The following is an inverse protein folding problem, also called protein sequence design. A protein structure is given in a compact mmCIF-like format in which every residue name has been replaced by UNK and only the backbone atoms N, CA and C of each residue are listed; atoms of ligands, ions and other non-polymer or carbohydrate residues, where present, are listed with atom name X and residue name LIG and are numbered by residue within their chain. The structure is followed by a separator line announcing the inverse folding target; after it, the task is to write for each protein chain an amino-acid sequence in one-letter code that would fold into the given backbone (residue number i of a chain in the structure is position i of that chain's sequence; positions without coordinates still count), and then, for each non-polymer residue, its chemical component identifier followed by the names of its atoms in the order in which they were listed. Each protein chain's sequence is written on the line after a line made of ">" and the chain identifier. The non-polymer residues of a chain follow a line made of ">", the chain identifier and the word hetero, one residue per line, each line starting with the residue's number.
data_IF_011437567440
#
_entry.id   IF_011437567440
#
_cell.length_a   1.000
_cell.length_b   1.000
_cell.length_c   1.000
_cell.angle_alpha   90.00
_cell.angle_beta   90.00
_cell.angle_gamma   90.00
#
_symmetry.space_group_name_H-M   'P 1'
#
loop_
_entity.id
_entity.type
_entity.pdbx_description
1 polymer ?
#
# COMPACT_ATOMS: atom_id res chain seq x y z
N UNK A 1 22.49 -84.07 -39.03
CA UNK A 1 22.94 -83.16 -37.83
C UNK A 1 23.53 -85.17 -37.42
N UNK A 2 24.79 -84.90 -36.75
CA UNK A 2 26.04 -85.91 -35.61
C UNK A 2 24.44 -85.49 -34.08
N UNK A 3 24.97 -86.77 -33.83
CA UNK A 3 24.16 -86.68 -32.05
C UNK A 3 24.50 -85.82 -31.10
N UNK A 4 26.03 -85.56 -31.63
CA UNK A 4 27.14 -84.57 -30.93
C UNK A 4 26.14 -83.04 -30.78
N UNK A 5 25.91 -82.57 -32.21
CA UNK A 5 25.34 -81.28 -32.13
C UNK A 5 24.08 -81.52 -31.85
N UNK A 6 22.84 -82.36 -31.62
CA UNK A 6 21.82 -81.99 -30.96
C UNK A 6 21.94 -81.61 -29.46
N UNK A 7 23.12 -82.53 -29.08
CA UNK A 7 23.41 -82.36 -27.60
C UNK A 7 23.80 -81.17 -27.43
N UNK A 8 24.29 -80.16 -27.85
CA UNK A 8 24.54 -79.09 -27.94
C UNK A 8 23.73 -78.62 -27.80
N UNK A 9 22.87 -78.05 -29.33
CA UNK A 9 22.09 -77.42 -28.95
C UNK A 9 20.97 -77.10 -27.97
N UNK A 10 20.36 -78.71 -27.51
CA UNK A 10 19.63 -78.77 -26.48
C UNK A 10 20.07 -78.17 -24.90
N UNK A 11 21.46 -77.95 -24.46
CA UNK A 11 21.94 -77.54 -23.88
C UNK A 11 22.04 -76.22 -23.72
N UNK A 12 22.51 -75.68 -24.68
CA UNK A 12 22.56 -73.70 -25.44
C UNK A 12 21.12 -73.43 -25.21
N UNK A 13 19.92 -74.15 -25.76
CA UNK A 13 18.93 -73.75 -25.83
C UNK A 13 18.12 -73.61 -24.29
N UNK A 14 18.53 -74.58 -23.62
CA UNK A 14 18.18 -74.86 -22.06
C UNK A 14 18.71 -73.61 -21.65
N UNK A 15 20.12 -73.43 -21.62
CA UNK A 15 20.85 -72.21 -20.72
C UNK A 15 19.94 -70.54 -21.11
N UNK A 16 19.87 -70.36 -22.48
CA UNK A 16 18.99 -69.22 -22.98
C UNK A 16 17.36 -69.39 -22.25
N UNK A 17 16.54 -70.48 -22.36
CA UNK A 17 15.24 -70.42 -22.01
C UNK A 17 15.51 -70.08 -20.49
N UNK A 18 16.33 -70.49 -19.43
CA UNK A 18 16.77 -70.37 -18.65
C UNK A 18 17.06 -68.72 -17.93
N UNK A 19 18.41 -67.94 -18.61
CA UNK A 19 18.48 -67.07 -18.84
C UNK A 19 17.22 -66.20 -19.06
N UNK A 20 16.65 -66.11 -20.36
CA UNK A 20 15.19 -66.03 -20.49
C UNK A 20 14.16 -65.40 -19.01
N UNK A 21 13.64 -66.78 -18.48
CA UNK A 21 12.98 -66.68 -17.63
C UNK A 21 13.09 -65.97 -16.48
N UNK A 22 14.72 -65.99 -15.95
CA UNK A 22 14.84 -65.16 -14.93
C UNK A 22 15.16 -63.95 -15.09
N UNK A 23 15.36 -63.39 -16.65
CA UNK A 23 15.51 -62.00 -17.04
C UNK A 23 13.90 -61.91 -16.86
N UNK A 24 12.73 -61.97 -17.20
CA UNK A 24 11.46 -61.90 -17.01
C UNK A 24 11.02 -61.66 -15.56
N UNK A 25 11.39 -62.34 -14.58
CA UNK A 25 11.25 -62.82 -13.45
C UNK A 25 12.02 -61.60 -12.50
N UNK A 26 13.03 -61.25 -13.02
CA UNK A 26 13.26 -59.52 -12.49
C UNK A 26 12.64 -58.35 -13.42
N UNK A 27 12.49 -58.52 -13.99
CA UNK A 27 11.58 -56.83 -14.96
C UNK A 27 10.56 -57.49 -13.80
N UNK A 28 9.73 -58.24 -13.65
CA UNK A 28 8.28 -58.49 -13.34
C UNK A 28 8.58 -58.01 -11.62
N UNK A 29 9.79 -58.44 -11.11
CA UNK A 29 9.83 -58.41 -9.58
C UNK A 29 10.23 -56.53 -9.32
N UNK A 30 11.34 -56.05 -10.23
CA UNK A 30 11.49 -54.51 -10.29
C UNK A 30 10.20 -53.97 -10.53
N UNK A 31 9.38 -54.53 -11.39
CA UNK A 31 8.03 -53.67 -11.45
C UNK A 31 7.27 -53.61 -10.29
N UNK A 32 7.22 -54.46 -9.52
CA UNK A 32 6.25 -55.12 -8.22
C UNK A 32 6.57 -53.99 -7.43
N UNK A 33 8.21 -53.65 -7.21
CA UNK A 33 9.28 -53.27 -5.93
C UNK A 33 8.73 -51.31 -6.46
N UNK A 34 9.05 -51.13 -7.76
CA UNK A 34 8.77 -49.26 -8.15
C UNK A 34 7.17 -49.54 -7.92
N UNK A 35 5.95 -50.20 -8.20
CA UNK A 35 5.02 -49.80 -7.71
C UNK A 35 5.03 -49.76 -6.10
N UNK A 36 5.53 -50.26 -5.33
CA UNK A 36 5.14 -50.66 -3.60
C UNK A 36 6.16 -49.12 -2.90
N UNK A 37 7.26 -48.93 -3.60
CA UNK A 37 8.15 -47.89 -2.71
C UNK A 37 8.04 -46.67 -3.32
N UNK A 38 7.52 -45.70 -2.46
CA UNK A 38 7.53 -44.39 -3.02
C UNK A 38 8.61 -43.77 -3.68
N UNK A 39 8.14 -42.89 -5.00
CA UNK A 39 9.63 -42.14 -5.61
C UNK A 39 10.57 -42.29 -4.32
N UNK A 40 11.79 -41.06 -4.18
CA UNK A 40 12.43 -40.52 -3.58
C UNK A 40 12.41 -38.98 -4.19
N UNK A 41 12.15 -38.15 -3.62
CA UNK A 41 12.21 -36.69 -4.38
C UNK A 41 13.17 -36.13 -4.06
N UNK A 42 14.19 -36.08 -5.51
CA UNK A 42 15.09 -35.34 -5.07
C UNK A 42 15.18 -33.89 -4.17
N UNK A 43 16.27 -33.43 -3.59
CA UNK A 43 16.55 -32.23 -2.64
C UNK A 43 16.12 -31.07 -3.91
N UNK A 44 16.47 -30.81 -4.77
CA UNK A 44 16.25 -30.37 -6.01
C UNK A 44 14.94 -29.87 -6.41
N UNK A 45 14.45 -31.13 -6.66
CA UNK A 45 12.60 -31.32 -7.01
C UNK A 45 11.93 -30.35 -5.39
N UNK A 46 12.67 -30.82 -4.31
CA UNK A 46 12.05 -30.40 -3.01
C UNK A 46 11.77 -28.58 -3.33
N UNK A 47 12.92 -28.41 -2.97
CA UNK A 47 13.19 -26.85 -3.06
C UNK A 47 12.73 -26.02 -4.28
N UNK A 48 12.37 -26.45 -5.48
CA UNK A 48 11.30 -25.78 -6.40
C UNK A 48 10.12 -25.99 -6.29
N UNK A 49 9.50 -27.02 -5.58
CA UNK A 49 8.47 -27.30 -5.08
C UNK A 49 7.71 -26.06 -3.81
N UNK A 50 9.34 -25.82 -3.15
CA UNK A 50 9.19 -24.43 -1.95
C UNK A 50 8.87 -23.47 -2.61
N UNK A 51 10.07 -23.09 -2.77
CA UNK A 51 10.19 -21.74 -4.20
C UNK A 51 8.94 -21.21 -4.96
N UNK A 52 7.76 -22.42 -5.78
CA UNK A 52 6.91 -22.52 -6.02
C UNK A 52 5.25 -21.88 -5.56
N UNK A 53 5.60 -22.19 -3.83
CA UNK A 53 4.81 -22.32 -3.18
C UNK A 53 4.56 -21.17 -2.01
N UNK A 54 6.24 -20.12 -2.04
CA UNK A 54 6.03 -19.25 -1.28
C UNK A 54 5.04 -18.33 -1.58
N UNK A 55 4.60 -17.38 -0.61
CA UNK A 55 3.43 -16.87 -0.72
C UNK A 55 4.15 -15.55 -2.00
N UNK A 56 3.41 -15.07 -3.01
CA UNK A 56 3.53 -13.55 -3.24
C UNK A 56 3.01 -12.41 -2.72
N UNK A 57 2.66 -12.39 -1.33
CA UNK A 57 2.17 -11.48 -0.88
C UNK A 57 1.87 -12.07 0.40
N UNK A 58 1.69 -11.07 1.75
CA UNK A 58 1.10 -11.22 2.78
C UNK A 58 -0.58 -11.03 2.58
N UNK A 59 -1.60 -11.99 2.65
CA UNK A 59 -2.57 -11.57 3.59
C UNK A 59 -3.14 -11.58 4.42
N UNK A 60 -3.63 -10.21 4.71
CA UNK A 60 -3.67 -10.00 6.23
C UNK A 60 -5.50 -10.00 6.47
N UNK A 61 -6.31 -11.01 6.94
CA UNK A 61 -6.94 -11.55 7.48
C UNK A 61 -7.02 -11.43 8.50
N UNK A 62 -8.67 -10.94 9.01
CA UNK A 62 -8.94 -10.90 11.03
C UNK A 62 -7.84 -9.74 11.61
N UNK A 63 -7.68 -10.14 12.73
CA UNK A 63 -7.58 -9.02 14.23
C UNK A 63 -6.18 -8.47 13.56
N UNK A 64 -5.42 -9.20 12.95
CA UNK A 64 -3.83 -8.98 12.37
C UNK A 64 -3.86 -7.57 10.91
N UNK A 65 -4.83 -8.34 10.30
CA UNK A 65 -5.12 -7.13 9.28
C UNK A 65 -5.55 -5.98 9.53
N UNK A 66 -6.62 -5.37 10.60
CA UNK A 66 -6.94 -4.63 10.91
C UNK A 66 -5.90 -3.51 11.97
N UNK A 67 -5.04 -4.80 12.72
CA UNK A 67 -4.06 -3.90 13.16
C UNK A 67 -3.30 -3.31 12.08
N UNK A 68 -3.07 -3.90 10.95
CA UNK A 68 -1.83 -3.53 10.24
C UNK A 68 -2.60 -2.40 8.98
N UNK A 69 -3.47 -2.31 8.95
CA UNK A 69 -4.54 -1.47 8.02
C UNK A 69 -4.58 0.26 8.83
N UNK A 70 -4.80 0.06 10.81
CA UNK A 70 -4.49 0.81 11.18
C UNK A 70 -3.31 1.22 11.48
N UNK A 71 -2.34 0.79 11.88
CA UNK A 71 -1.10 1.07 11.33
C UNK A 71 -0.44 2.16 10.34
N UNK A 72 -1.25 1.50 8.95
CA UNK A 72 -1.00 2.35 7.92
C UNK A 72 -1.65 3.70 8.06
N UNK A 73 -3.02 3.47 8.29
CA UNK A 73 -3.33 4.98 8.43
C UNK A 73 -3.01 6.11 9.52
N UNK A 74 -2.48 5.65 10.37
CA UNK A 74 -1.84 6.11 11.18
C UNK A 74 -0.41 6.34 10.50
N UNK A 75 0.19 5.50 9.72
CA UNK A 75 1.68 6.34 9.36
C UNK A 75 1.43 7.18 7.85
N UNK A 76 0.27 7.12 7.14
CA UNK A 76 -0.30 8.07 6.17
C UNK A 76 -1.01 9.31 6.74
N UNK A 77 -1.14 9.48 8.36
CA UNK A 77 -1.70 10.12 9.16
C UNK A 77 -0.16 11.02 9.34
N UNK A 78 0.43 10.53 9.97
CA UNK A 78 1.86 10.94 10.62
C UNK A 78 2.40 11.53 9.79
N UNK A 79 2.27 10.85 8.02
CA UNK A 79 3.19 11.83 7.12
C UNK A 79 2.27 12.74 6.52
N UNK A 80 0.98 12.94 6.84
CA UNK A 80 0.45 14.06 6.81
C UNK A 80 1.07 15.20 7.16
N UNK A 81 0.74 14.46 8.46
CA UNK A 81 1.50 15.54 9.95
C UNK A 81 2.88 16.19 9.61
N UNK A 82 3.76 15.24 8.84
CA UNK A 82 5.17 15.79 9.03
C UNK A 82 5.29 16.85 7.83
N UNK A 83 4.25 17.51 7.18
CA UNK A 83 4.06 18.41 5.99
C UNK A 83 3.24 19.35 6.64
N UNK A 84 3.82 19.87 8.20
CA UNK A 84 2.33 20.97 8.60
C UNK A 84 2.92 22.40 7.96
N UNK A 85 2.52 22.90 7.21
CA UNK A 85 2.83 24.42 6.59
C UNK A 85 3.45 25.10 7.21
N UNK A 86 4.76 25.84 7.22
CA UNK A 86 5.46 27.03 7.92
C UNK A 86 6.02 26.62 9.42
N UNK A 87 6.24 25.10 9.15
CA UNK A 87 7.00 24.58 9.92
C UNK A 87 6.03 24.34 11.27
N UNK A 88 5.03 24.23 11.11
CA UNK A 88 4.20 24.39 12.35
C UNK A 88 3.40 25.50 13.04
N UNK A 89 4.27 26.96 12.60
CA UNK A 89 3.90 28.04 13.73
C UNK A 89 2.42 28.27 13.54
N UNK A 90 2.23 28.56 14.67
CA UNK A 90 0.90 29.13 14.66
C UNK A 90 0.83 30.60 14.68
N UNK A 91 1.98 31.75 14.44
CA UNK A 91 2.06 32.71 14.31
C UNK A 91 1.29 33.15 13.18
N UNK A 92 -0.16 33.77 13.36
CA UNK A 92 -0.86 34.25 12.84
C UNK A 92 -0.21 34.95 11.27
N UNK A 93 0.72 36.17 11.98
CA UNK A 93 1.28 37.25 10.98
C UNK A 93 2.15 36.85 10.22
N UNK A 94 2.95 35.51 10.32
CA UNK A 94 3.75 34.54 9.56
C UNK A 94 2.56 33.93 8.09
N UNK A 95 1.59 33.50 8.93
CA UNK A 95 0.61 32.74 7.74
C UNK A 95 -0.16 33.71 6.86
N UNK A 96 -0.32 35.24 7.49
CA UNK A 96 -1.32 35.86 6.80
C UNK A 96 0.22 36.47 5.63
N UNK A 97 1.34 37.05 5.68
CA UNK A 97 2.19 37.02 5.40
C UNK A 97 2.71 36.61 3.74
N UNK A 98 2.54 35.02 4.37
CA UNK A 98 3.33 34.04 3.25
C UNK A 98 2.01 33.68 2.21
N UNK A 99 0.84 33.70 2.95
CA UNK A 99 -0.14 33.48 1.76
C UNK A 99 -1.40 34.30 1.90
N UNK A 100 -2.09 34.34 3.14
CA UNK A 100 -3.40 34.80 3.06
C UNK A 100 -3.35 36.81 2.37
N UNK A 101 -2.59 37.10 2.78
CA UNK A 101 -1.84 38.82 2.06
C UNK A 101 -2.12 39.15 0.76
N UNK A 102 -1.59 37.36 0.00
CA UNK A 102 -1.80 37.78 -1.63
C UNK A 102 -3.19 38.16 -1.87
N UNK A 103 -4.41 37.73 -1.18
CA UNK A 103 -5.58 38.52 -1.76
C UNK A 103 -6.10 39.77 -0.71
N UNK A 104 -5.87 39.19 0.97
CA UNK A 104 -6.75 39.94 1.79
C UNK A 104 -5.69 41.68 2.41
N UNK A 105 -4.25 41.70 1.81
CA UNK A 105 -3.77 43.25 1.64
C UNK A 105 -4.59 44.19 0.11
N UNK A 106 -4.75 43.59 -0.69
CA UNK A 106 -5.30 44.26 -2.30
C UNK A 106 -6.31 44.07 -2.30
N UNK A 107 -7.26 43.03 -2.08
CA UNK A 107 -8.88 42.86 -2.23
C UNK A 107 -8.86 41.85 -3.64
N UNK A 108 -7.76 41.19 -3.63
CA UNK A 108 -7.69 40.40 -5.18
C UNK A 108 -8.81 39.22 -5.32
N UNK A 109 -9.76 39.41 -6.42
CA UNK A 109 -10.95 38.24 -6.44
C UNK A 109 -11.93 38.56 -5.07
N UNK A 110 -11.92 40.24 -5.02
CA UNK A 110 -12.75 40.72 -4.23
C UNK A 110 -12.92 40.28 -2.49
N UNK A 111 -12.09 39.77 -2.30
CA UNK A 111 -11.04 39.47 -1.04
C UNK A 111 -11.64 40.67 0.07
N UNK A 112 -12.02 40.42 1.29
CA UNK A 112 -12.26 41.56 1.99
C UNK A 112 -10.97 42.21 2.52
N UNK A 113 -10.41 43.60 2.87
CA UNK A 113 -9.26 43.85 2.85
C UNK A 113 -9.31 43.81 4.13
N UNK A 114 -8.11 44.44 4.40
CA UNK A 114 -8.07 44.37 6.26
C UNK A 114 -8.66 45.66 6.57
N UNK A 115 -10.00 45.88 6.48
CA UNK A 115 -10.48 47.64 7.08
C UNK A 115 -12.05 47.23 7.78
N UNK A 116 -12.06 48.00 8.86
CA UNK A 116 -13.71 47.74 9.86
C UNK A 116 -14.40 47.46 8.31
N UNK A 117 -14.89 48.79 7.56
CA UNK A 117 -15.72 48.08 6.44
C UNK A 117 -16.16 47.33 6.14
N UNK A 118 -14.76 46.52 5.59
CA UNK A 118 -15.13 45.22 5.15
C UNK A 118 -15.45 43.72 5.67
N UNK A 119 -15.39 44.06 6.92
CA UNK A 119 -15.00 43.14 8.17
C UNK A 119 -16.31 43.29 9.17
N UNK A 120 -17.02 44.31 9.07
CA UNK A 120 -18.33 44.61 10.10
C UNK A 120 -19.37 43.49 10.04
N UNK A 121 -19.60 43.78 8.58
CA UNK A 121 -21.20 42.31 8.42
C UNK A 121 -20.37 41.17 8.65
N UNK A 122 -19.31 40.49 8.28
CA UNK A 122 -18.42 38.97 8.84
C UNK A 122 -18.32 39.05 10.49
N UNK A 123 -17.86 40.18 10.73
CA UNK A 123 -17.76 39.52 12.73
C UNK A 123 -19.60 39.53 12.99
N UNK A 124 -20.20 40.42 12.50
CA UNK A 124 -21.75 39.82 13.06
C UNK A 124 -22.12 37.93 12.29
N UNK A 125 -21.59 37.52 11.23
CA UNK A 125 -21.95 36.30 11.53
C UNK A 125 -21.48 35.39 12.68
N UNK A 126 -19.91 35.90 13.84
CA UNK A 126 -19.50 34.94 14.53
C UNK A 126 -18.82 34.41 14.39
N UNK A 127 -17.28 34.54 14.96
CA UNK A 127 -16.11 33.90 14.92
C UNK A 127 -15.57 32.23 14.36
N UNK A 128 -16.62 31.62 14.77
CA UNK A 128 -16.74 30.22 14.73
C UNK A 128 -17.05 29.78 12.92
N UNK A 129 -17.94 30.96 12.18
CA UNK A 129 -18.67 30.89 11.36
C UNK A 129 -17.42 31.28 10.05
N UNK A 130 -16.61 32.31 10.72
CA UNK A 130 -15.61 32.61 9.88
C UNK A 130 -14.02 31.65 9.85
N UNK A 131 -14.00 30.99 11.04
CA UNK A 131 -13.17 29.75 10.81
C UNK A 131 -13.64 29.04 9.86
N UNK A 132 -15.08 28.44 9.81
CA UNK A 132 -15.81 27.41 9.03
C UNK A 132 -14.91 27.70 7.71
N UNK A 133 -15.71 29.12 7.23
CA UNK A 133 -15.39 29.59 5.82
C UNK A 133 -14.22 29.40 5.88
N UNK A 134 -13.08 29.51 6.62
CA UNK A 134 -11.64 29.48 6.27
C UNK A 134 -11.11 28.03 6.00
N UNK A 135 -11.57 27.43 6.65
CA UNK A 135 -11.18 26.06 6.67
C UNK A 135 -11.64 24.96 5.68
N UNK A 136 -13.01 25.50 4.94
CA UNK A 136 -13.59 24.56 4.67
C UNK A 136 -13.47 24.86 2.77
N UNK A 137 -13.40 26.76 3.04
CA UNK A 137 -13.32 27.27 1.93
C UNK A 137 -15.05 27.81 2.01
N UNK A 138 -14.87 29.18 0.66
CA UNK A 138 -16.65 29.77 0.70
C UNK A 138 -16.33 30.05 -0.60
N UNK A 139 -17.91 30.28 -0.95
CA UNK A 139 -18.01 30.31 -2.34
C UNK A 139 -19.61 31.87 -1.94
N UNK A 140 -19.26 32.99 -1.99
CA UNK A 140 -20.00 34.18 -1.73
C UNK A 140 -20.33 34.89 -2.62
N UNK A 141 -21.30 35.62 -2.68
CA UNK A 141 -21.93 36.93 -3.64
C UNK A 141 -20.87 37.91 -3.96
N UNK A 142 -19.35 38.05 -2.70
CA UNK A 142 -18.24 38.64 -3.48
C UNK A 142 -17.59 38.18 -4.03
N UNK A 143 -17.16 36.76 -3.82
CA UNK A 143 -16.06 36.70 -4.38
C UNK A 143 -15.81 34.89 -3.30
N UNK A 144 -14.57 34.09 -3.84
CA UNK A 144 -14.57 32.61 -3.90
C UNK A 144 -13.05 32.74 -2.85
N UNK A 145 -13.31 32.22 -1.75
CA UNK A 145 -12.04 31.99 -0.70
C UNK A 145 -11.93 30.17 -0.29
N UNK A 146 -10.66 29.70 -1.08
CA UNK A 146 -10.34 28.53 -0.99
C UNK A 146 -10.31 27.43 0.36
N UNK A 147 -10.63 26.52 0.41
CA UNK A 147 -10.40 25.51 1.76
C UNK A 147 -8.81 26.27 2.19
N UNK A 148 -8.63 26.48 3.32
CA UNK A 148 -7.75 27.23 3.89
C UNK A 148 -6.67 27.69 2.96
N UNK A 149 -7.52 28.73 2.70
CA UNK A 149 -6.53 29.80 1.63
C UNK A 149 -5.75 29.29 0.80
N UNK A 150 -5.62 27.98 -0.05
CA UNK A 150 -5.66 27.52 -1.06
C UNK A 150 -3.93 26.55 -0.71
N UNK A 151 -3.57 26.52 0.44
CA UNK A 151 -2.52 26.07 1.16
C UNK A 151 -3.59 24.48 2.07
N UNK A 152 -3.83 22.87 1.31
CA UNK A 152 -4.33 22.35 2.38
C UNK A 152 -3.10 21.54 3.12
N UNK A 153 -2.47 22.06 3.23
CA UNK A 153 -0.94 21.19 4.03
C UNK A 153 -1.18 22.62 5.73
N UNK A 154 -1.53 23.70 6.16
CA UNK A 154 -1.86 24.45 6.73
C UNK A 154 -3.15 23.42 7.98
N UNK A 155 -2.70 23.21 9.12
CA UNK A 155 -3.67 22.63 10.40
C UNK A 155 -4.89 24.11 10.60
N UNK A 156 -5.88 23.60 11.35
CA UNK A 156 -7.11 23.94 11.52
C UNK A 156 -7.11 25.23 12.53
N UNK A 157 -6.29 24.88 12.91
CA UNK A 157 -4.85 25.71 14.03
C UNK A 157 -4.32 26.44 14.18
N UNK A 158 -4.07 26.39 13.23
CA UNK A 158 -2.93 27.40 12.41
C UNK A 158 -3.68 28.53 11.40
N UNK A 159 -4.92 27.96 10.56
CA UNK A 159 -6.03 28.71 9.82
C UNK A 159 -6.81 29.79 10.80
N UNK A 160 -7.14 29.06 12.29
CA UNK A 160 -8.07 29.83 12.94
C UNK A 160 -6.92 30.82 13.46
N UNK A 161 -5.67 30.52 13.75
CA UNK A 161 -4.76 31.66 14.74
C UNK A 161 -4.46 33.01 13.56
N UNK A 162 -4.50 32.56 12.51
CA UNK A 162 -4.49 33.55 11.15
C UNK A 162 -5.61 34.79 10.66
N UNK A 163 -6.74 33.95 11.06
CA UNK A 163 -8.47 34.46 11.05
C UNK A 163 -7.84 35.34 12.50
N UNK A 164 -7.73 34.74 13.56
CA UNK A 164 -7.69 35.99 14.71
C UNK A 164 -6.60 36.95 14.67
N UNK A 165 -5.65 36.98 13.94
CA UNK A 165 -4.51 37.55 13.41
C UNK A 165 -5.19 38.86 13.07
N UNK A 166 -5.48 38.59 11.53
CA UNK A 166 -6.45 39.26 10.76
C UNK A 166 -7.31 40.16 11.51
N UNK A 167 -8.32 39.93 12.73
CA UNK A 167 -9.24 40.58 13.23
C UNK A 167 -8.94 41.00 14.22
N UNK A 168 -7.75 41.04 14.89
CA UNK A 168 -7.10 41.94 15.74
C UNK A 168 -6.48 42.88 15.05
N UNK A 169 -5.92 42.90 13.60
CA UNK A 169 -5.20 43.66 12.91
C UNK A 169 -5.94 44.56 11.94
N UNK A 170 -7.42 44.78 12.08
CA UNK A 170 -7.83 45.70 11.10
C UNK A 170 -7.87 47.28 11.32
N UNK A 171 -7.59 47.56 9.87
CA UNK A 171 -7.31 49.24 9.91
C UNK A 171 -9.09 50.28 9.89
#
# INVERSE_FOLDING_TARGET
>A
MRNYDLEFLKRFSMVIGLLAVLTLGLILLAAYLHTRIPPEVSPSAAKRTEERIAPVGAVYAGETGAAAQAAAAAAAAAAAASQVAYGGTTDGAVIFDNLCGACHKTGVGNAPTLTQGAWAARIAQGKETLYRHAIEGFTGAAGVMPPKGGNPALTDEQVQATVDWMLANLQ
#
